data_IF_785495503891
#
_entry.id   IF_785495503891
#
_cell.length_a   1.000
_cell.length_b   1.000
_cell.length_c   1.000
_cell.angle_alpha   90.00
_cell.angle_beta   90.00
_cell.angle_gamma   90.00
#
_symmetry.space_group_name_H-M   'P 1'
#
loop_
_entity.id
_entity.type
_entity.pdbx_description
1 polymer ?
#
# COMPACT_ATOMS: atom_id res chain seq x y z
N UNK A 1 12.38 -10.70 -12.94
CA UNK A 1 12.39 -10.74 -11.42
C UNK A 1 12.56 -12.17 -10.78
N UNK A 2 13.81 -11.87 -10.15
CA UNK A 2 13.80 -13.04 -9.30
C UNK A 2 12.96 -13.46 -8.16
N UNK A 3 12.74 -14.63 -7.63
CA UNK A 3 12.58 -15.17 -6.12
C UNK A 3 13.78 -14.46 -4.94
N UNK A 4 14.85 -13.19 -5.49
CA UNK A 4 15.61 -12.58 -5.18
C UNK A 4 14.72 -11.37 -4.62
N UNK A 5 14.31 -11.02 -5.87
CA UNK A 5 13.85 -9.24 -6.11
C UNK A 5 12.48 -9.50 -4.96
N UNK A 6 11.37 -10.25 -4.69
CA UNK A 6 10.57 -10.57 -3.46
C UNK A 6 11.09 -10.18 -2.21
N UNK A 7 11.77 -11.85 -2.04
CA UNK A 7 12.51 -11.30 -1.04
C UNK A 7 12.98 -9.92 -0.04
N UNK A 8 14.05 -9.17 -1.21
CA UNK A 8 14.41 -8.39 -0.82
C UNK A 8 13.46 -6.90 -1.17
N UNK A 9 12.56 -7.05 -1.73
CA UNK A 9 11.05 -5.87 -1.17
C UNK A 9 10.73 -6.05 -0.20
N UNK A 10 10.27 -7.48 0.20
CA UNK A 10 9.50 -7.70 1.65
C UNK A 10 10.61 -7.27 2.67
N UNK A 11 12.09 -7.46 2.90
CA UNK A 11 12.85 -7.08 3.70
C UNK A 11 12.91 -5.58 3.69
N UNK A 12 13.21 -4.68 2.68
CA UNK A 12 12.55 -3.48 2.46
C UNK A 12 11.50 -2.75 3.22
N UNK A 13 10.70 -3.23 2.96
CA UNK A 13 9.21 -3.00 3.52
C UNK A 13 9.80 -3.08 5.33
N UNK A 14 9.84 -4.21 5.57
CA UNK A 14 10.22 -4.63 6.80
C UNK A 14 11.27 -3.53 7.76
N UNK A 15 11.98 -3.47 7.34
CA UNK A 15 13.16 -2.56 7.81
C UNK A 15 12.72 -1.06 8.00
N UNK A 16 11.46 -0.46 7.14
CA UNK A 16 11.15 0.80 6.91
C UNK A 16 10.21 0.60 8.10
N UNK A 17 9.27 -0.13 8.21
CA UNK A 17 8.44 -0.68 9.32
C UNK A 17 8.99 -0.50 10.82
N UNK A 18 10.05 -1.23 11.39
CA UNK A 18 10.91 -1.27 12.27
C UNK A 18 10.78 -0.58 12.95
N UNK A 19 11.56 0.86 12.53
CA UNK A 19 11.26 2.29 13.70
C UNK A 19 10.08 2.58 13.85
N UNK A 20 9.37 2.41 13.40
CA UNK A 20 7.80 3.23 13.31
C UNK A 20 6.85 2.30 14.12
N UNK A 21 7.12 0.85 14.56
CA UNK A 21 6.62 0.11 15.59
C UNK A 21 6.08 0.17 17.13
N UNK A 22 7.62 1.66 17.00
CA UNK A 22 7.16 1.77 18.61
C UNK A 22 6.86 2.83 18.96
N UNK A 23 5.66 2.60 19.98
CA UNK A 23 4.85 3.71 20.09
C UNK A 23 3.20 3.95 20.16
N UNK A 24 2.62 4.98 19.72
CA UNK A 24 1.08 4.98 19.43
C UNK A 24 0.18 4.40 18.48
N UNK A 25 0.84 4.36 17.44
CA UNK A 25 0.33 3.46 16.10
C UNK A 25 0.69 1.75 15.77
N UNK A 26 1.76 1.76 17.15
CA UNK A 26 2.08 0.20 16.61
C UNK A 26 1.22 -0.93 16.39
N UNK A 27 0.19 -1.39 16.85
CA UNK A 27 -0.93 -2.10 16.74
C UNK A 27 -0.97 -2.31 15.16
N UNK A 28 -1.29 -1.51 14.38
CA UNK A 28 -1.63 -0.96 12.94
C UNK A 28 -0.32 -1.41 12.02
N UNK A 29 0.81 -0.79 12.72
CA UNK A 29 2.09 -1.18 11.66
C UNK A 29 2.59 -2.68 12.02
N UNK A 30 2.41 -3.54 12.95
CA UNK A 30 2.52 -4.76 12.98
C UNK A 30 2.02 -5.55 12.33
N UNK A 31 0.23 -5.14 12.13
CA UNK A 31 -0.62 -5.84 11.34
C UNK A 31 0.35 -5.69 9.85
N UNK A 32 0.78 -4.61 9.09
CA UNK A 32 1.45 -4.47 8.01
C UNK A 32 2.72 -5.40 7.86
N UNK A 33 3.48 -5.57 8.55
CA UNK A 33 4.14 -6.18 8.97
C UNK A 33 3.86 -8.03 8.45
N UNK A 34 3.12 -8.00 9.97
CA UNK A 34 2.31 -9.36 9.60
C UNK A 34 2.18 -10.22 8.34
N UNK A 35 0.59 -9.12 7.51
CA UNK A 35 0.72 -8.92 5.99
C UNK A 35 2.00 -8.94 4.79
N UNK A 36 2.91 -8.57 5.69
CA UNK A 36 4.37 -8.66 4.64
C UNK A 36 5.05 -9.91 4.59
N UNK A 37 4.94 -10.77 5.88
CA UNK A 37 5.30 -11.92 6.46
C UNK A 37 4.41 -12.65 5.64
N UNK A 38 3.19 -12.51 5.74
CA UNK A 38 2.26 -13.47 5.11
C UNK A 38 2.75 -14.12 3.55
N UNK A 39 2.69 -12.69 2.74
CA UNK A 39 2.89 -12.74 1.26
C UNK A 39 4.32 -13.86 0.89
N UNK A 40 5.09 -13.57 2.03
CA UNK A 40 6.63 -14.32 1.58
C UNK A 40 6.09 -15.85 2.07
N UNK A 41 5.58 -15.97 2.91
CA UNK A 41 5.17 -17.42 2.78
C UNK A 41 4.39 -18.04 2.30
N UNK A 42 3.10 -17.19 1.45
CA UNK A 42 2.26 -18.23 0.60
C UNK A 42 3.46 -18.14 -0.43
N UNK A 43 3.77 -17.37 -0.80
CA UNK A 43 4.83 -17.50 -2.45
C UNK A 43 5.86 -18.83 -1.57
N UNK A 44 6.64 -18.75 -0.79
CA UNK A 44 7.01 -20.09 -0.23
C UNK A 44 6.89 -21.43 -0.70
N UNK A 45 5.37 -21.31 0.23
CA UNK A 45 4.04 -22.73 0.08
C UNK A 45 3.82 -23.16 -1.47
N UNK A 46 4.28 -22.31 -2.29
CA UNK A 46 3.61 -22.32 -3.60
C UNK A 46 4.75 -22.92 -4.48
N UNK A 47 6.42 -22.24 -4.25
CA UNK A 47 7.19 -22.79 -4.78
C UNK A 47 8.00 -24.44 -3.99
N UNK A 48 7.51 -24.94 -3.16
CA UNK A 48 7.40 -26.02 -2.33
C UNK A 48 6.35 -26.90 -3.48
N UNK A 49 5.82 -26.70 -3.20
CA UNK A 49 4.94 -27.23 -4.51
C UNK A 49 5.24 -27.65 -5.53
N UNK A 50 5.37 -26.32 -6.06
CA UNK A 50 6.12 -26.63 -7.96
C UNK A 50 7.27 -27.62 -7.50
N UNK A 51 8.61 -27.54 -6.19
CA UNK A 51 9.37 -28.98 -6.52
C UNK A 51 8.56 -29.92 -6.15
N UNK A 52 7.95 -30.25 -5.44
CA UNK A 52 6.85 -31.62 -5.43
C UNK A 52 6.35 -32.01 -6.69
N UNK A 53 6.16 -31.37 -7.57
CA UNK A 53 5.41 -31.63 -8.44
C UNK A 53 6.88 -31.93 -9.72
N UNK A 54 7.96 -31.11 -9.82
CA UNK A 54 8.98 -31.19 -10.42
C UNK A 54 9.54 -32.40 -10.52
N UNK A 55 9.47 -33.35 -9.22
CA UNK A 55 10.14 -33.92 -8.40
C UNK A 55 9.38 -35.56 -8.91
N UNK A 56 8.56 -35.16 -9.26
CA UNK A 56 7.06 -36.11 -9.70
C UNK A 56 7.24 -36.27 -11.56
N UNK A 57 8.43 -35.98 -12.20
CA UNK A 57 8.30 -35.91 -13.71
C UNK A 57 8.13 -37.36 -14.34
N UNK A 58 7.19 -38.09 -13.60
CA UNK A 58 6.90 -39.20 -14.25
C UNK A 58 5.12 -39.74 -14.80
N UNK A 59 4.43 -38.22 -14.27
CA UNK A 59 3.61 -38.62 -14.06
C UNK A 59 2.78 -38.04 -15.21
N UNK A 60 1.41 -37.77 -15.37
CA UNK A 60 0.75 -36.88 -15.88
C UNK A 60 0.39 -35.51 -16.41
N UNK A 61 1.40 -35.16 -17.98
CA UNK A 61 2.01 -33.75 -17.86
C UNK A 61 0.39 -33.09 -17.85
N UNK A 62 -0.35 -33.46 -18.20
CA UNK A 62 -1.92 -32.33 -18.21
C UNK A 62 -2.21 -32.43 -17.12
N UNK A 63 -2.08 -33.05 -16.10
CA UNK A 63 -2.43 -32.65 -14.57
C UNK A 63 -1.67 -32.01 -13.80
N UNK A 64 -0.62 -32.16 -14.07
CA UNK A 64 0.24 -31.51 -13.63
C UNK A 64 0.31 -29.85 -14.29
N UNK A 65 0.06 -29.62 -15.34
CA UNK A 65 -0.17 -28.46 -15.66
C UNK A 65 -1.60 -27.63 -14.99
N UNK A 66 -2.48 -28.36 -14.86
CA UNK A 66 -3.66 -27.78 -14.05
C UNK A 66 -3.44 -28.08 -13.30
N UNK A 67 -2.77 -28.37 -12.48
CA UNK A 67 -2.86 -28.29 -10.73
C UNK A 67 -1.43 -26.85 -10.67
N UNK A 68 -1.07 -27.07 -11.20
CA UNK A 68 -0.32 -25.89 -11.36
C UNK A 68 -0.70 -24.22 -11.65
N UNK A 69 -1.62 -24.19 -12.68
CA UNK A 69 -2.66 -23.37 -12.52
C UNK A 69 -3.89 -22.98 -11.59
N UNK A 70 -4.02 -23.86 -10.97
CA UNK A 70 -5.20 -23.73 -10.11
C UNK A 70 -4.41 -23.40 -8.60
N UNK A 71 -3.16 -24.05 -8.76
CA UNK A 71 -1.89 -23.19 -7.10
C UNK A 71 -1.55 -21.98 -7.27
N UNK A 72 -1.40 -21.20 -8.93
CA UNK A 72 -1.04 -20.40 -8.96
C UNK A 72 -2.05 -18.94 -9.41
N UNK A 73 -3.53 -19.71 -9.45
CA UNK A 73 -4.97 -18.67 -8.93
C UNK A 73 -5.12 -18.40 -7.79
N UNK A 74 -4.93 -19.22 -6.81
CA UNK A 74 -5.15 -19.08 -5.23
C UNK A 74 -4.25 -18.42 -4.85
N UNK A 75 -2.97 -18.48 -5.64
CA UNK A 75 -2.24 -17.34 -4.94
C UNK A 75 -2.17 -15.92 -5.54
N UNK A 76 -2.85 -16.10 -6.60
CA UNK A 76 -2.96 -14.65 -6.64
C UNK A 76 -3.57 -13.74 -6.04
N UNK A 77 -4.72 -15.01 -6.37
CA UNK A 77 -6.33 -14.45 -5.06
C UNK A 77 -5.54 -13.77 -3.65
N UNK A 78 -5.15 -14.92 -3.13
CA UNK A 78 -4.06 -14.97 -1.82
C UNK A 78 -3.47 -13.81 -1.44
N UNK A 79 -2.83 -12.91 -2.58
CA UNK A 79 -2.13 -12.32 -2.81
C UNK A 79 -2.27 -10.59 -2.72
N UNK A 80 -3.18 -10.71 -3.52
CA UNK A 80 -4.47 -9.21 -3.89
C UNK A 80 -5.29 -9.07 -2.28
N UNK A 81 -5.41 -10.04 -1.80
CA UNK A 81 -5.87 -10.19 -0.65
C UNK A 81 -5.22 -9.60 0.47
N UNK A 82 -4.33 -9.95 0.42
CA UNK A 82 -2.98 -9.90 1.76
C UNK A 82 -2.62 -8.32 1.39
N UNK A 83 -2.37 -8.18 0.27
CA UNK A 83 -1.93 -6.83 -0.37
C UNK A 83 -2.78 -5.48 0.17
N UNK A 84 -3.99 -6.27 -0.24
CA UNK A 84 -5.12 -4.87 0.11
C UNK A 84 -5.39 -4.69 1.55
N UNK A 85 -5.22 -6.01 2.54
CA UNK A 85 -5.36 -5.75 3.82
C UNK A 85 -4.24 -5.00 4.51
N UNK A 86 -2.96 -5.22 3.70
CA UNK A 86 -1.59 -4.11 3.98
C UNK A 86 -1.95 -2.66 4.08
N UNK A 87 -2.51 -2.59 2.70
CA UNK A 87 -3.24 -0.88 2.23
C UNK A 87 -3.98 -0.58 3.21
N UNK A 88 -4.73 -1.06 3.25
CA UNK A 88 -6.30 -0.72 4.33
C UNK A 88 -5.53 -0.31 5.99
N UNK A 89 -4.45 -1.21 6.31
CA UNK A 89 -4.01 -1.00 7.72
C UNK A 89 -3.05 0.08 7.40
N UNK A 90 -2.32 0.10 6.43
CA UNK A 90 -1.16 1.03 6.80
C UNK A 90 -2.45 2.79 6.16
N UNK A 91 -3.76 2.84 5.94
CA UNK A 91 -4.38 3.46 5.67
C UNK A 91 -4.97 3.99 6.63
N UNK A 92 -5.26 2.89 8.04
CA UNK A 92 -5.65 3.44 9.34
C UNK A 92 -4.61 3.84 9.94
N UNK A 93 -3.36 3.47 10.26
CA UNK A 93 -2.18 4.38 10.38
C UNK A 93 -2.32 5.77 10.02
N UNK A 94 -2.28 6.27 9.50
CA UNK A 94 -2.20 7.44 8.47
C UNK A 94 -3.52 8.04 9.34
N UNK A 95 -4.63 7.75 8.79
CA UNK A 95 -5.92 8.04 9.71
C UNK A 95 -5.57 8.45 11.17
N UNK A 96 -5.00 7.51 12.06
CA UNK A 96 -5.11 7.78 13.48
C UNK A 96 -3.78 8.78 13.62
N UNK A 97 -2.76 8.60 12.48
CA UNK A 97 -1.95 10.22 13.43
C UNK A 97 -2.53 11.52 12.51
N UNK A 98 -3.37 11.42 11.44
CA UNK A 98 -3.79 12.27 11.24
C UNK A 98 -4.84 12.95 12.45
N UNK A 99 -6.09 12.05 12.85
CA UNK A 99 -6.86 11.89 13.80
C UNK A 99 -6.18 12.75 15.43
N UNK A 100 -4.90 12.37 15.09
CA UNK A 100 -4.02 13.26 16.76
C UNK A 100 -2.85 14.52 16.02
N UNK A 101 -3.14 15.05 14.90
CA UNK A 101 -2.11 16.01 14.66
C UNK A 101 -3.49 17.14 13.57
N UNK A 102 -4.59 16.42 13.15
CA UNK A 102 -5.92 17.75 12.67
C UNK A 102 -7.25 17.65 13.20
N UNK A 103 -7.74 17.79 12.90
CA UNK A 103 -9.51 17.94 13.99
C UNK A 103 -10.19 17.83 12.65
N UNK A 104 -10.59 16.23 13.17
CA UNK A 104 -11.39 15.39 11.92
C UNK A 104 -12.92 15.86 12.39
N UNK A 105 -13.89 16.56 11.32
CA UNK A 105 -15.35 16.60 11.38
C UNK A 105 -15.52 15.45 12.39
N UNK A 106 -16.61 15.66 13.19
CA UNK A 106 -17.57 14.80 14.34
C UNK A 106 -18.73 14.23 13.07
N UNK A 107 -18.45 12.69 12.53
CA UNK A 107 -19.79 12.58 11.74
C UNK A 107 -20.01 12.49 10.18
N UNK A 108 -18.98 12.97 9.36
CA UNK A 108 -18.55 12.71 7.88
C UNK A 108 -19.59 11.16 7.85
N UNK A 109 -20.19 10.84 6.86
CA UNK A 109 -20.71 9.63 6.25
C UNK A 109 -19.90 9.10 5.36
N UNK A 110 -19.41 8.18 5.40
CA UNK A 110 -18.89 7.64 3.97
C UNK A 110 -19.42 8.01 2.60
N UNK A 111 -20.70 8.57 2.94
CA UNK A 111 -21.21 9.08 1.57
C UNK A 111 -20.58 10.56 1.02
N UNK A 112 -20.75 11.16 2.55
CA UNK A 112 -20.37 12.52 2.04
C UNK A 112 -18.76 12.60 1.97
N UNK A 113 -17.52 11.70 2.82
CA UNK A 113 -16.50 12.07 2.04
C UNK A 113 -16.32 11.31 0.71
N UNK A 114 -17.46 10.48 0.32
CA UNK A 114 -16.94 10.15 -1.05
C UNK A 114 -17.57 11.09 -2.38
N UNK A 115 -18.69 12.18 -1.39
CA UNK A 115 -19.51 12.73 -2.69
C UNK A 115 -18.02 14.49 -2.58
N UNK A 116 -17.60 14.57 -1.33
CA UNK A 116 -16.52 15.73 -1.24
C UNK A 116 -15.22 15.09 -1.77
N UNK A 117 -14.93 14.37 -1.94
CA UNK A 117 -13.73 13.26 -2.54
C UNK A 117 -13.69 13.65 -4.15
N UNK A 118 -14.91 13.30 -4.49
CA UNK A 118 -15.05 13.29 -6.35
C UNK A 118 -15.49 14.44 -6.66
N UNK A 119 -15.80 15.68 -5.31
CA UNK A 119 -15.86 17.06 -5.84
C UNK A 119 -14.18 17.48 -5.92
N UNK A 120 -13.74 17.60 -5.18
CA UNK A 120 -12.40 17.65 -5.04
C UNK A 120 -11.76 17.15 -6.33
N UNK A 121 -11.34 15.99 -6.35
CA UNK A 121 -10.95 15.29 -7.34
C UNK A 121 -11.42 16.24 -8.72
N UNK A 122 -12.38 16.34 -9.37
CA UNK A 122 -12.97 17.29 -10.42
C UNK A 122 -12.42 18.95 -10.07
N UNK A 123 -12.19 19.58 -9.19
CA UNK A 123 -11.28 20.67 -9.10
C UNK A 123 -9.64 20.64 -9.76
N UNK A 124 -8.92 19.32 -8.73
CA UNK A 124 -7.60 19.56 -9.32
C UNK A 124 -7.12 18.66 -10.63
N UNK A 125 -8.08 17.85 -11.34
CA UNK A 125 -8.24 17.59 -12.15
C UNK A 125 -7.69 18.34 -13.45
N UNK A 126 -8.31 19.62 -13.14
CA UNK A 126 -7.97 21.28 -14.26
C UNK A 126 -7.36 21.67 -14.25
N UNK A 127 -5.83 21.37 -12.84
CA UNK A 127 -5.00 21.69 -12.46
C UNK A 127 -3.55 21.17 -13.52
N UNK A 128 -2.61 21.93 -13.54
CA UNK A 128 -1.59 21.51 -13.82
C UNK A 128 -0.63 20.81 -12.73
N UNK A 129 -0.38 21.68 -12.00
CA UNK A 129 0.16 21.22 -10.60
C UNK A 129 -0.97 20.76 -9.32
N UNK A 130 -1.11 19.25 -9.41
CA UNK A 130 -2.20 19.04 -8.38
C UNK A 130 -1.76 18.91 -6.98
N UNK A 131 -0.50 18.54 -7.09
CA UNK A 131 -0.08 18.64 -5.57
C UNK A 131 0.32 19.54 -4.77
N UNK A 132 0.82 20.48 -5.48
CA UNK A 132 1.01 22.13 -4.96
C UNK A 132 -0.73 22.75 -5.01
N UNK A 133 -1.37 22.50 -5.81
CA UNK A 133 -2.90 22.97 -5.25
C UNK A 133 -3.49 22.68 -4.56
N UNK A 134 -3.02 21.03 -3.85
CA UNK A 134 -3.95 20.28 -2.53
C UNK A 134 -3.22 20.99 -1.37
N UNK A 135 -1.78 21.41 -1.95
CA UNK A 135 -1.35 21.71 -0.27
C UNK A 135 -1.98 23.53 0.05
N UNK A 136 -2.35 24.45 -1.28
CA UNK A 136 -2.93 25.72 -1.40
C UNK A 136 -3.98 25.36 -0.97
N UNK A 137 -4.89 24.65 -1.48
CA UNK A 137 -6.41 24.08 -0.59
C UNK A 137 -6.35 24.25 0.52
N UNK A 138 -4.89 22.98 1.39
CA UNK A 138 -5.37 22.69 2.37
C UNK A 138 -5.38 24.35 3.17
N UNK A 139 -3.90 24.94 2.75
CA UNK A 139 -3.86 26.30 3.36
C UNK A 139 -5.31 27.34 3.82
N UNK A 140 -5.50 27.21 2.35
CA UNK A 140 -6.80 28.57 2.32
C UNK A 140 -8.12 27.50 2.58
N UNK A 141 -8.42 26.29 2.79
CA UNK A 141 -9.59 25.87 3.21
C UNK A 141 -10.21 25.96 4.45
N UNK A 142 -11.27 26.62 4.78
CA UNK A 142 -12.07 26.12 6.32
C UNK A 142 -12.75 25.10 6.34
N UNK A 143 -12.78 24.20 5.45
CA UNK A 143 -14.06 22.97 6.03
C UNK A 143 -12.61 21.89 6.30
N UNK A 144 -13.14 21.44 7.73
CA UNK A 144 -12.37 20.74 7.86
C UNK A 144 -12.22 18.98 7.45
N UNK A 145 -13.58 18.74 6.40
CA UNK A 145 -13.50 17.35 5.99
C UNK A 145 -12.78 17.60 4.49
N UNK A 146 -12.71 18.92 3.81
CA UNK A 146 -11.76 18.95 2.68
C UNK A 146 -10.14 18.97 3.56
N UNK A 147 -9.80 19.48 4.33
CA UNK A 147 -8.29 19.66 5.22
C UNK A 147 -8.09 17.58 5.39
N UNK A 148 -8.72 17.14 5.94
CA UNK A 148 -8.67 15.70 6.02
C UNK A 148 -8.79 14.58 5.01
N UNK A 149 -9.35 15.37 3.82
CA UNK A 149 -9.30 14.13 2.81
C UNK A 149 -8.15 14.44 2.04
N UNK A 150 -7.52 15.95 1.78
CA UNK A 150 -6.29 16.35 1.53
C UNK A 150 -5.00 15.93 1.72
N UNK A 151 -5.19 15.82 3.12
CA UNK A 151 -4.16 15.33 4.15
C UNK A 151 -4.10 13.66 4.01
N UNK A 152 -5.36 13.30 4.00
CA UNK A 152 -5.34 11.65 4.42
C UNK A 152 -5.28 10.80 3.07
N UNK A 153 -5.40 9.28 3.40
CA UNK A 153 -5.50 8.22 2.14
C UNK A 153 -5.91 8.80 0.98
N UNK A 154 -6.89 9.03 0.87
CA UNK A 154 -7.59 9.53 -0.19
C UNK A 154 -6.47 10.69 -1.48
N UNK A 155 -6.29 11.55 -0.39
CA UNK A 155 -5.37 12.81 -1.22
C UNK A 155 -4.46 11.79 -2.35
N UNK A 156 -3.65 11.36 -1.26
CA UNK A 156 -2.06 10.67 -1.33
C UNK A 156 -2.72 9.22 -2.57
N UNK A 157 -3.67 8.58 -2.24
CA UNK A 157 -4.05 7.48 -3.53
C UNK A 157 -4.24 8.62 -4.61
N UNK A 158 -4.91 9.72 -4.83
CA UNK A 158 -5.14 10.48 -5.83
C UNK A 158 -3.73 11.06 -6.57
N UNK A 159 -2.96 12.02 -5.85
CA UNK A 159 -1.80 11.78 -6.34
C UNK A 159 -1.10 10.70 -6.82
N UNK A 160 -1.03 9.68 -5.94
CA UNK A 160 -0.13 8.44 -6.34
C UNK A 160 -0.46 7.82 -8.31
N UNK A 161 -1.75 8.14 -8.19
CA UNK A 161 -2.26 7.56 -9.37
C UNK A 161 -1.64 8.17 -10.62
N UNK A 162 -1.72 9.40 -10.42
CA UNK A 162 -1.06 10.35 -11.36
C UNK A 162 0.90 10.60 -11.76
N UNK A 163 1.29 9.72 -10.58
CA UNK A 163 2.80 9.26 -10.78
C UNK A 163 3.74 10.66 -10.15
N UNK A 164 2.98 11.47 -8.95
CA UNK A 164 3.09 12.46 -8.36
C UNK A 164 4.52 11.79 -7.51
N UNK A 165 5.19 12.48 -7.44
CA UNK A 165 6.35 12.57 -6.09
C UNK A 165 5.58 12.85 -5.30
N UNK A 166 5.36 12.04 -3.66
CA UNK A 166 4.24 12.36 -2.63
C UNK A 166 5.94 12.83 -1.47
N UNK A 167 6.63 12.56 -1.75
CA UNK A 167 7.76 12.56 -0.54
C UNK A 167 7.92 14.36 -0.59
N UNK A 168 7.89 15.13 -1.11
CA UNK A 168 7.63 16.35 -0.92
C UNK A 168 6.64 17.11 -0.23
N UNK A 169 5.61 16.67 -1.06
CA UNK A 169 4.38 16.96 -0.47
C UNK A 169 3.86 16.51 0.89
N UNK A 170 4.42 15.67 1.27
CA UNK A 170 4.44 15.03 3.06
C UNK A 170 5.37 15.84 3.84
N UNK A 171 6.27 15.83 3.17
CA UNK A 171 7.30 17.52 3.90
C UNK A 171 6.93 18.46 4.16
N UNK A 172 5.90 18.97 2.98
CA UNK A 172 5.44 20.58 2.99
C UNK A 172 3.75 20.27 4.05
N UNK A 173 3.11 19.11 4.04
CA UNK A 173 2.05 19.16 4.60
C UNK A 173 2.85 18.72 6.33
N UNK A 174 3.85 17.89 6.32
CA UNK A 174 4.27 17.54 7.73
C UNK A 174 4.54 19.06 8.46
N UNK A 175 4.72 19.93 7.64
CA UNK A 175 5.26 21.09 8.32
C UNK A 175 3.91 22.17 8.37
N UNK A 176 3.06 22.18 7.67
CA UNK A 176 1.49 23.01 7.95
C UNK A 176 1.21 22.06 8.76
N UNK A 177 0.69 21.03 9.09
CA UNK A 177 0.22 20.22 10.10
C UNK A 177 1.06 20.51 11.75
N UNK A 178 2.49 21.10 11.86
CA UNK A 178 3.41 21.58 12.78
C UNK A 178 3.79 20.27 13.47
N UNK A 179 3.28 18.98 13.32
CA UNK A 179 3.89 17.80 13.98
C UNK A 179 5.04 16.75 12.95
N UNK A 180 5.92 17.73 12.78
CA UNK A 180 7.28 17.10 12.49
C UNK A 180 8.12 16.26 13.86
N UNK A 181 7.71 17.16 14.99
CA UNK A 181 8.40 16.22 15.64
C UNK A 181 7.83 14.97 16.41
N UNK A 182 6.84 14.70 16.22
CA UNK A 182 5.87 14.32 16.97
C UNK A 182 5.69 12.17 16.34
N UNK A 183 5.49 11.72 16.86
CA UNK A 183 5.18 10.32 16.51
C UNK A 183 4.15 10.33 15.11
N UNK A 184 3.23 11.25 15.06
CA UNK A 184 2.03 11.81 14.09
C UNK A 184 3.08 11.96 12.79
N UNK A 185 3.67 13.10 12.70
CA UNK A 185 4.96 13.29 11.95
C UNK A 185 5.49 12.33 11.20
N UNK A 186 6.13 11.29 12.06
CA UNK A 186 6.81 10.32 11.60
C UNK A 186 6.65 9.64 10.75
N UNK A 187 4.68 8.99 10.65
CA UNK A 187 4.00 8.68 9.98
C UNK A 187 3.58 8.96 8.32
N UNK A 188 3.00 10.50 8.94
CA UNK A 188 3.17 11.82 7.75
C UNK A 188 4.20 10.88 6.50
N UNK A 189 5.43 11.37 7.06
CA UNK A 189 6.53 11.68 6.67
C UNK A 189 7.52 10.19 5.80
N UNK A 190 6.24 9.08 6.35
CA UNK A 190 6.88 7.53 6.11
C UNK A 190 5.84 7.22 5.02
N UNK A 191 4.46 7.59 4.93
CA UNK A 191 3.23 6.72 4.51
C UNK A 191 3.84 6.84 2.93
N UNK A 192 4.12 8.05 2.24
CA UNK A 192 4.10 7.43 0.81
C UNK A 192 5.33 6.51 0.53
N UNK A 193 6.56 6.58 1.53
CA UNK A 193 7.21 5.45 1.32
C UNK A 193 7.23 4.05 1.38
N UNK A 194 6.36 3.62 2.68
CA UNK A 194 5.76 2.54 2.62
C UNK A 194 4.81 2.14 1.99
N UNK A 195 4.10 3.05 1.30
CA UNK A 195 2.90 2.41 0.22
C UNK A 195 3.30 2.45 -0.92
N UNK A 196 4.93 2.79 -1.34
CA UNK A 196 5.28 2.48 -2.50
C UNK A 196 6.34 1.07 -2.29
N UNK A 197 6.86 0.93 -1.16
CA UNK A 197 7.24 -0.31 -0.71
C UNK A 197 5.73 -1.72 -0.93
N UNK A 198 5.05 -1.28 -0.46
CA UNK A 198 4.38 -2.41 -0.96
C UNK A 198 3.79 -2.80 -2.27
N UNK A 199 3.97 -1.11 -3.18
CA UNK A 199 3.79 -1.51 -4.54
C UNK A 199 4.91 -2.27 -5.44
N UNK A 200 6.11 -2.27 -4.44
CA UNK A 200 7.40 -2.81 -5.03
C UNK A 200 6.92 -4.57 -4.69
N UNK A 201 6.77 -4.85 -3.53
CA UNK A 201 6.14 -6.16 -3.14
C UNK A 201 5.55 -6.60 -4.16
N UNK A 202 4.28 -6.08 -4.06
CA UNK A 202 2.72 -6.43 -5.43
C UNK A 202 3.78 -6.63 -6.58
N UNK A 203 4.54 -5.52 -7.22
CA UNK A 203 5.17 -5.93 -8.84
C UNK A 203 6.03 -7.01 -8.39
N UNK A 204 6.76 -7.44 -7.46
CA UNK A 204 7.66 -8.40 -7.26
C UNK A 204 6.77 -10.12 -7.37
N UNK A 205 6.01 -9.86 -6.69
CA UNK A 205 4.66 -11.20 -6.34
C UNK A 205 4.22 -11.43 -7.89
N UNK A 206 3.96 -10.69 -8.24
CA UNK A 206 3.01 -10.79 -9.65
C UNK A 206 4.05 -11.18 -11.07
N UNK A 207 5.24 -10.48 -10.96
CA UNK A 207 6.42 -10.66 -12.26
C UNK A 207 6.90 -12.31 -11.75
N UNK A 208 6.93 -12.54 -10.46
CA UNK A 208 7.61 -13.98 -10.22
C UNK A 208 6.36 -15.24 -10.91
N UNK A 209 4.80 -14.63 -10.25
CA UNK A 209 3.76 -15.37 -10.87
C UNK A 209 3.51 -15.70 -11.59
N UNK A 210 4.01 -14.73 -12.86
CA UNK A 210 3.73 -14.50 -14.19
C UNK A 210 4.81 -15.55 -14.46
N UNK A 211 6.24 -15.51 -14.69
CA UNK A 211 7.29 -16.03 -14.68
C UNK A 211 7.02 -17.89 -14.69
N UNK A 212 6.32 -17.81 -13.79
CA UNK A 212 6.19 -19.27 -13.39
C UNK A 212 5.05 -20.08 -14.03
N UNK A 213 4.25 -18.88 -14.39
CA UNK A 213 2.97 -19.37 -15.22
C UNK A 213 3.48 -19.64 -16.69
N UNK A 214 4.57 -18.97 -16.93
CA UNK A 214 5.09 -18.88 -18.97
C UNK A 214 5.63 -20.30 -18.74
N UNK A 215 6.47 -20.90 -17.66
CA UNK A 215 7.12 -21.74 -17.71
C UNK A 215 6.91 -23.44 -17.47
N UNK A 216 5.18 -23.04 -17.27
CA UNK A 216 3.96 -24.34 -17.55
C UNK A 216 3.29 -24.51 -18.60
N UNK A 217 3.21 -23.43 -19.50
CA UNK A 217 2.61 -22.91 -20.65
C UNK A 217 3.38 -23.06 -21.96
N UNK A 218 4.32 -23.30 -21.69
CA UNK A 218 5.50 -23.64 -22.63
C UNK A 218 5.47 -25.41 -22.65
#
# INVERSE_FOLDING_TARGET
>A
MSDSDLQRSIEALLSQLKPLQQGEFSDSLYKVSVYAKSVAKSWQMFRAALGTLETKAGEDTKQQRQDVQAKAKSLDLSTKNTLRFMRINLDAVMVQALESAVWRPKNPTKTDEAKKAAALKKTFDRLDDPAKAMLEHYRGSSDPLNKYLVAGPWGHEYLRKRSINLEEYDRELCEMLGCGDTPAGKIVLSYAVLGRAIDEVERSILASLQEEKDKWQA
#
